data_IF_455968467557
#
_entry.id   IF_455968467557
#
_cell.length_a   1.000
_cell.length_b   1.000
_cell.length_c   1.000
_cell.angle_alpha   90.00
_cell.angle_beta   90.00
_cell.angle_gamma   90.00
#
_symmetry.space_group_name_H-M   'P 1'
#
loop_
_entity.id
_entity.type
_entity.pdbx_description
1 polymer ?
#
# COMPACT_ATOMS: atom_id res chain seq x y z
N UNK A 1 -37.76 1.03 -3.98
CA UNK A 1 -36.56 0.55 -3.36
C UNK A 1 -37.01 -0.10 -1.99
N UNK A 2 -36.74 -1.69 -1.87
CA UNK A 2 -36.87 -2.39 -0.59
C UNK A 2 -35.27 -1.99 0.12
N UNK A 3 -35.21 -1.52 1.56
CA UNK A 3 -34.67 -1.19 2.39
C UNK A 3 -33.34 -2.05 2.42
N UNK A 4 -33.25 -3.58 1.87
CA UNK A 4 -32.29 -4.46 1.97
C UNK A 4 -31.26 -4.05 0.64
N UNK A 5 -32.09 -3.65 -0.35
CA UNK A 5 -31.01 -3.39 -1.39
C UNK A 5 -30.88 -1.89 -1.46
N UNK A 6 -31.39 -0.92 -0.73
CA UNK A 6 -30.12 0.44 -0.23
C UNK A 6 -29.56 0.24 0.50
N UNK A 7 -29.70 -0.13 1.55
CA UNK A 7 -28.39 -0.56 2.42
C UNK A 7 -27.05 -1.47 1.57
N UNK A 8 -27.31 -2.61 0.97
CA UNK A 8 -26.58 -2.90 0.11
C UNK A 8 -25.64 -2.27 -0.63
N UNK A 9 -26.77 -1.40 -1.63
CA UNK A 9 -25.85 -0.16 -2.56
C UNK A 9 -24.93 0.81 -1.74
N UNK A 10 -25.59 0.93 -1.06
CA UNK A 10 -24.67 2.13 -0.29
C UNK A 10 -23.51 1.28 0.66
N UNK A 11 -23.32 -0.05 1.37
CA UNK A 11 -22.52 -0.67 1.55
C UNK A 11 -21.27 -1.43 0.63
N UNK A 12 -21.58 -0.65 -0.94
CA UNK A 12 -20.86 -1.66 -2.21
C UNK A 12 -20.15 -0.25 -2.19
N UNK A 13 -21.09 0.87 -2.49
CA UNK A 13 -19.94 2.05 -2.69
C UNK A 13 -19.34 2.68 -1.80
N UNK A 14 -19.77 2.68 -0.21
CA UNK A 14 -18.89 2.53 0.66
C UNK A 14 -17.66 1.65 1.15
N UNK A 15 -17.51 0.36 0.47
CA UNK A 15 -16.35 -0.50 0.87
C UNK A 15 -15.49 -0.05 -0.68
N UNK A 16 -15.65 0.27 -2.04
CA UNK A 16 -15.16 0.77 -2.90
C UNK A 16 -14.12 1.98 -2.50
N UNK A 17 -14.83 2.90 -2.34
CA UNK A 17 -14.36 4.33 -1.76
C UNK A 17 -13.45 4.26 -0.43
N UNK A 18 -13.53 3.40 0.60
CA UNK A 18 -12.89 2.63 1.53
C UNK A 18 -11.40 2.12 0.99
N UNK A 19 -11.45 1.86 -0.01
CA UNK A 19 -10.31 0.66 -0.69
C UNK A 19 -9.31 1.42 -2.01
N UNK A 20 -10.37 2.33 -2.16
CA UNK A 20 -9.91 3.00 -3.23
C UNK A 20 -8.69 4.55 -2.87
N UNK A 21 -9.74 5.34 -1.23
CA UNK A 21 -8.85 6.24 -0.44
C UNK A 21 -7.71 5.58 0.31
N UNK A 22 -7.49 4.16 0.69
CA UNK A 22 -7.36 4.41 1.53
C UNK A 22 -5.46 3.42 1.11
N UNK A 23 -6.40 3.13 -0.27
CA UNK A 23 -4.25 2.61 -0.59
C UNK A 23 -3.73 3.73 -1.52
N UNK A 24 -4.10 4.77 -1.27
CA UNK A 24 -3.50 6.05 -2.03
C UNK A 24 -1.88 5.98 -1.30
N UNK A 25 -2.22 6.21 0.13
CA UNK A 25 -1.32 6.50 1.08
C UNK A 25 0.02 5.56 0.52
N UNK A 26 -0.67 4.22 1.35
CA UNK A 26 0.52 3.04 1.09
C UNK A 26 1.14 3.04 -0.85
N UNK A 27 0.33 2.96 -1.60
CA UNK A 27 0.94 3.16 -3.11
C UNK A 27 1.88 4.64 -2.61
N UNK A 28 1.89 5.79 -2.73
CA UNK A 28 2.85 6.70 -3.17
C UNK A 28 4.03 6.29 -1.74
N UNK A 29 3.81 6.39 -0.74
CA UNK A 29 5.04 5.96 0.19
C UNK A 29 5.77 4.74 -0.22
N UNK A 30 5.32 3.09 -0.51
CA UNK A 30 5.98 2.28 -1.12
C UNK A 30 6.76 2.89 -2.32
N UNK A 31 6.40 3.55 -3.27
CA UNK A 31 6.87 3.71 -4.67
C UNK A 31 7.79 4.82 -4.50
N UNK A 32 8.03 5.63 -3.00
CA UNK A 32 9.11 6.69 -2.58
C UNK A 32 10.18 5.54 -2.23
N UNK A 33 9.87 4.84 -1.60
CA UNK A 33 10.84 3.93 -0.82
C UNK A 33 12.09 2.97 -1.47
N UNK A 34 10.85 2.16 -3.01
CA UNK A 34 11.30 1.55 -3.67
C UNK A 34 12.40 2.18 -4.47
N UNK A 35 12.21 3.42 -5.14
CA UNK A 35 12.69 4.42 -5.72
C UNK A 35 14.55 4.91 -5.39
N UNK A 36 13.92 5.05 -3.92
CA UNK A 36 15.36 5.38 -2.62
C UNK A 36 16.29 4.33 -2.73
N UNK A 37 15.45 3.16 -2.79
CA UNK A 37 16.19 2.12 -2.24
C UNK A 37 17.04 1.83 -3.94
N UNK A 38 16.90 1.77 -4.85
CA UNK A 38 17.12 1.65 -6.51
C UNK A 38 18.36 2.92 -6.11
N UNK A 39 18.23 3.99 -6.16
CA UNK A 39 18.86 4.64 -6.35
C UNK A 39 20.40 4.75 -4.98
N UNK A 40 20.08 4.15 -3.34
CA UNK A 40 21.38 3.60 -3.03
C UNK A 40 21.84 2.02 -3.11
N UNK A 41 21.31 1.10 -4.44
CA UNK A 41 21.55 -0.25 -4.66
C UNK A 41 22.63 0.46 -5.36
N UNK A 42 22.25 1.42 -6.43
CA UNK A 42 22.88 2.53 -7.66
C UNK A 42 24.69 2.60 -6.73
N UNK A 43 24.38 3.37 -5.75
CA UNK A 43 25.48 3.84 -5.33
C UNK A 43 26.60 2.80 -4.27
N UNK A 44 25.71 1.98 -4.08
CA UNK A 44 26.68 0.58 -3.24
C UNK A 44 26.15 -0.29 -3.65
N UNK A 45 26.62 -1.15 -5.06
CA UNK A 45 26.30 -2.56 -5.36
C UNK A 45 26.39 -3.53 -4.51
N UNK A 46 27.04 -3.36 -3.72
CA UNK A 46 27.96 -4.74 -3.04
C UNK A 46 27.04 -4.99 -1.77
N UNK A 47 26.11 -3.88 -1.16
CA UNK A 47 25.07 -3.95 -0.35
C UNK A 47 23.56 -4.18 -1.33
N UNK A 48 23.53 -4.45 -1.86
CA UNK A 48 22.49 -4.48 -2.78
C UNK A 48 21.54 -5.90 -1.89
N UNK A 49 21.95 -6.38 -1.42
CA UNK A 49 20.88 -7.48 -0.38
C UNK A 49 20.78 -6.97 0.94
N UNK A 50 21.11 -6.38 1.85
CA UNK A 50 20.91 -5.81 2.76
C UNK A 50 20.06 -4.68 2.29
N UNK A 51 20.38 -3.87 1.40
CA UNK A 51 19.23 -3.11 1.15
C UNK A 51 17.92 -3.11 1.05
N UNK A 52 17.93 -4.65 -0.14
CA UNK A 52 16.82 -5.00 -0.72
C UNK A 52 15.58 -5.76 0.24
N UNK A 53 16.78 -6.58 1.53
CA UNK A 53 15.76 -7.09 2.81
C UNK A 53 15.30 -6.08 3.57
N UNK A 54 15.88 -5.12 3.92
CA UNK A 54 15.65 -3.95 4.96
C UNK A 54 13.99 -3.26 3.90
N UNK A 55 14.43 -2.95 2.36
CA UNK A 55 13.66 -2.63 1.64
C UNK A 55 11.75 -3.20 2.47
N UNK A 56 12.19 -4.84 2.03
CA UNK A 56 11.02 -5.74 2.03
C UNK A 56 10.15 -5.38 3.66
N UNK A 57 11.03 -5.33 4.11
CA UNK A 57 10.71 -5.64 5.90
C UNK A 57 10.03 -4.33 5.87
N UNK A 58 10.11 -2.89 5.67
CA UNK A 58 9.77 -1.64 5.53
C UNK A 58 8.38 -1.91 4.90
N UNK A 59 8.10 -2.40 3.69
CA UNK A 59 7.26 -2.18 2.96
C UNK A 59 6.21 -2.83 3.42
N UNK A 60 6.53 -4.54 3.93
CA UNK A 60 5.63 -5.18 4.97
C UNK A 60 4.81 -4.33 5.96
N UNK A 61 5.29 -3.55 7.12
CA UNK A 61 5.11 -2.47 7.62
C UNK A 61 4.19 -1.10 7.37
N UNK A 62 4.04 -0.57 6.36
CA UNK A 62 3.83 0.33 5.64
C UNK A 62 2.32 -0.59 4.91
N UNK A 63 2.12 -2.09 4.20
CA UNK A 63 1.12 -2.63 3.86
C UNK A 63 0.10 -3.04 4.63
N UNK A 64 0.77 -3.39 5.79
CA UNK A 64 -0.45 -3.43 7.16
C UNK A 64 -1.49 -2.62 7.29
N UNK A 65 -1.18 -1.28 7.10
CA UNK A 65 -2.00 0.12 6.63
C UNK A 65 -2.81 -0.06 5.30
N UNK A 66 -2.70 -0.39 4.60
CA UNK A 66 -3.34 -0.91 3.45
C UNK A 66 -4.55 -1.68 3.36
N UNK A 67 -4.35 -2.73 4.21
CA UNK A 67 -4.79 -3.78 4.23
C UNK A 67 -5.99 -4.21 5.68
N UNK A 68 -5.59 -3.16 5.99
CA UNK A 68 -7.18 -2.40 7.13
C UNK A 68 -8.42 -1.54 6.51
N UNK A 69 -7.98 -1.24 5.49
CA UNK A 69 -8.71 -0.80 4.08
C UNK A 69 -9.71 -1.24 3.29
N UNK A 70 -8.63 -3.09 3.35
CA UNK A 70 -9.43 -3.80 2.61
C UNK A 70 -10.64 -4.83 2.85
#
# INVERSE_FOLDING_TARGET
>A
MDSLSLIAIASIVTAGLTIAIGSLGPALGEGRAVAQALAAIAQQPDESGTITRTLFVGLAMVESTAIYCF
#
